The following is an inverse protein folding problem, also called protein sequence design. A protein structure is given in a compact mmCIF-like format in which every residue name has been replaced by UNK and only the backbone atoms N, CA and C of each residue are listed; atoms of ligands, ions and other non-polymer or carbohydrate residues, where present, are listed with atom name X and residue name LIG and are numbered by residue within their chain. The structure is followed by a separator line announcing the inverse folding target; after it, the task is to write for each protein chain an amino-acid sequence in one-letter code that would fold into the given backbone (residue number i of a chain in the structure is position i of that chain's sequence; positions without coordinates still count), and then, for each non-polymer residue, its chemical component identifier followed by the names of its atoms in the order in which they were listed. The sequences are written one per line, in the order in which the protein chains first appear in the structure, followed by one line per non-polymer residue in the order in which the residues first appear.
data_IF_552521031791
#
_entry.id   IF_552521031791
#
_cell.length_a   1.000
_cell.length_b   1.000
_cell.length_c   1.000
_cell.angle_alpha   90.00
_cell.angle_beta   90.00
_cell.angle_gamma   90.00
#
_symmetry.space_group_name_H-M   'P 1'
#
loop_
_entity.id
_entity.type
_entity.pdbx_description
1 polymer ?
#
# COMPACT_ATOMS: atom_id res chain seq x y z
N UNK A 1 28.77 12.08 -0.25
CA UNK A 1 28.34 11.62 0.51
C UNK A 1 26.57 11.18 0.25
N UNK A 2 25.92 12.08 0.67
CA UNK A 2 24.54 12.52 0.75
C UNK A 2 23.77 12.61 -0.86
N UNK A 3 24.38 12.95 -1.94
CA UNK A 3 24.03 12.55 -3.56
C UNK A 3 24.29 11.24 -4.46
N UNK A 4 25.20 10.69 -3.35
CA UNK A 4 25.63 9.51 -4.21
C UNK A 4 24.53 8.33 -3.50
N UNK A 5 24.37 7.88 -2.17
CA UNK A 5 23.35 7.41 -1.63
C UNK A 5 21.90 7.34 -2.23
N UNK A 6 21.07 9.19 -2.37
CA UNK A 6 20.34 9.20 -3.49
C UNK A 6 19.96 8.32 -4.83
N UNK A 7 21.27 8.50 -5.81
CA UNK A 7 21.37 8.00 -6.69
C UNK A 7 21.28 6.49 -6.95
N UNK A 8 22.12 5.62 -5.75
CA UNK A 8 22.09 4.08 -5.85
C UNK A 8 20.56 3.81 -5.66
N UNK A 9 19.60 4.74 -4.37
CA UNK A 9 18.19 4.43 -4.08
C UNK A 9 17.55 4.60 -5.04
N UNK A 10 17.70 5.60 -5.92
CA UNK A 10 16.91 5.98 -7.41
C UNK A 10 17.22 4.75 -8.41
N UNK A 11 18.15 4.25 -8.60
CA UNK A 11 18.66 3.10 -9.56
C UNK A 11 18.15 1.73 -9.07
N UNK A 12 18.24 1.17 -7.72
CA UNK A 12 17.15 0.47 -7.27
C UNK A 12 16.14 0.70 -7.53
N UNK A 13 15.33 1.52 -7.07
CA UNK A 13 14.09 1.67 -7.46
C UNK A 13 13.64 1.54 -8.86
N UNK A 14 14.34 2.28 -9.59
CA UNK A 14 14.26 2.21 -11.12
C UNK A 14 14.33 0.54 -11.90
N UNK A 15 15.35 -0.40 -11.18
CA UNK A 15 15.59 -1.48 -11.12
C UNK A 15 14.32 -2.16 -10.54
N UNK A 16 13.77 -2.22 -10.01
CA UNK A 16 12.55 -2.97 -9.05
C UNK A 16 11.38 -2.74 -9.64
N UNK A 17 11.09 -1.37 -10.60
CA UNK A 17 10.19 -0.95 -10.95
C UNK A 17 9.62 -1.90 -12.57
N UNK A 18 11.47 -1.68 -13.04
CA UNK A 18 11.59 -2.38 -14.74
C UNK A 18 10.82 -4.05 -14.69
N UNK A 19 11.66 -4.34 -12.93
CA UNK A 19 11.52 -5.76 -12.71
C UNK A 19 9.61 -6.25 -12.49
N UNK A 20 9.25 -5.51 -11.74
CA UNK A 20 7.79 -5.70 -11.55
C UNK A 20 6.91 -5.46 -13.01
N UNK A 21 7.13 -4.70 -13.92
CA UNK A 21 6.69 -4.20 -14.80
C UNK A 21 6.72 -5.38 -16.06
N UNK A 22 7.41 -6.12 -15.81
CA UNK A 22 8.16 -6.93 -16.83
C UNK A 22 6.88 -8.15 -16.50
N UNK A 23 6.82 -8.87 -15.46
CA UNK A 23 6.30 -9.95 -14.85
C UNK A 23 4.72 -9.69 -15.25
N UNK A 24 3.86 -8.60 -15.02
CA UNK A 24 2.36 -8.68 -15.98
C UNK A 24 2.78 -8.07 -17.60
N UNK A 25 3.49 -7.53 -17.55
CA UNK A 25 3.38 -7.75 -19.45
C UNK A 25 4.02 -8.96 -19.65
N UNK A 26 5.09 -9.75 -19.28
CA UNK A 26 5.38 -10.98 -19.27
C UNK A 26 4.07 -12.06 -19.75
N UNK A 27 3.18 -11.85 -18.84
CA UNK A 27 1.90 -12.38 -18.02
C UNK A 27 0.79 -12.07 -19.54
N UNK A 28 1.02 -10.84 -19.90
CA UNK A 28 -0.04 -10.38 -20.89
C UNK A 28 0.25 -11.28 -22.43
N UNK A 29 1.60 -11.21 -22.61
CA UNK A 29 2.12 -11.99 -23.91
C UNK A 29 1.12 -13.25 -24.16
N UNK A 30 1.94 -13.60 -22.86
CA UNK A 30 1.62 -15.27 -22.97
C UNK A 30 0.26 -16.00 -22.76
N UNK A 31 -0.80 -14.81 -22.09
CA UNK A 31 -2.52 -14.90 -21.99
C UNK A 31 -3.22 -14.96 -23.43
N UNK A 32 -4.15 -15.85 -23.28
CA UNK A 32 -5.66 -16.13 -24.39
C UNK A 32 -6.41 -14.65 -23.89
N UNK A 33 -5.92 -13.81 -22.30
CA UNK A 33 -7.13 -12.71 -22.32
C UNK A 33 -5.89 -11.55 -21.59
N UNK A 34 -5.12 -10.78 -22.18
CA UNK A 34 -4.41 -9.76 -21.60
C UNK A 34 -4.35 -8.62 -20.85
N UNK A 35 -6.32 -8.37 -21.16
CA UNK A 35 -6.64 -7.30 -20.32
C UNK A 35 -6.37 -7.15 -18.72
N UNK A 36 -6.25 -8.04 -17.88
CA UNK A 36 -6.08 -8.33 -16.57
C UNK A 36 -5.16 -7.70 -16.36
N UNK A 37 -3.99 -8.79 -17.31
CA UNK A 37 -2.39 -8.40 -16.79
C UNK A 37 -1.87 -6.74 -16.94
N UNK A 38 -2.51 -6.20 -18.20
CA UNK A 38 -2.09 -4.92 -19.28
C UNK A 38 -2.97 -3.87 -17.54
N UNK A 39 -4.24 -4.34 -17.03
CA UNK A 39 -4.65 -3.31 -16.21
C UNK A 39 -3.82 -3.16 -14.78
N UNK A 40 -3.13 -4.39 -14.65
CA UNK A 40 -2.30 -4.36 -13.08
C UNK A 40 -0.85 -3.68 -13.49
N UNK A 41 -0.60 -4.03 -14.74
CA UNK A 41 0.76 -3.06 -15.20
C UNK A 41 0.48 -1.69 -15.14
N UNK A 42 -0.76 -1.11 -15.33
CA UNK A 42 -1.09 0.17 -15.53
C UNK A 42 -1.35 0.71 -14.29
N UNK A 43 -1.98 0.03 -13.23
CA UNK A 43 -2.53 0.40 -11.44
C UNK A 43 -1.04 0.54 -11.06
N UNK A 44 0.02 -0.44 -11.47
CA UNK A 44 1.40 0.14 -11.28
C UNK A 44 1.99 1.25 -11.29
N UNK A 45 1.97 1.49 -12.69
CA UNK A 45 2.68 2.54 -13.41
C UNK A 45 1.80 4.22 -12.23
N UNK A 46 0.50 4.16 -12.57
CA UNK A 46 -0.57 5.44 -11.68
C UNK A 46 -0.02 4.64 -10.54
N UNK A 47 0.20 3.87 -9.73
CA UNK A 47 0.52 3.87 -8.31
C UNK A 47 2.16 4.86 -8.36
N UNK A 48 2.99 4.73 -8.64
CA UNK A 48 4.15 5.52 -9.02
C UNK A 48 4.24 6.47 -9.16
N UNK A 49 3.40 7.41 -10.43
CA UNK A 49 3.69 8.69 -10.74
C UNK A 49 2.53 9.03 -9.61
N UNK A 50 1.27 8.41 -8.85
CA UNK A 50 0.80 9.36 -7.67
C UNK A 50 1.36 9.17 -6.33
N UNK A 51 2.64 8.33 -6.16
CA UNK A 51 3.48 8.22 -5.35
C UNK A 51 4.67 9.15 -5.61
N UNK A 52 4.83 10.18 -6.98
CA UNK A 52 5.90 10.98 -6.83
C UNK A 52 5.52 12.03 -6.74
N UNK A 53 3.96 12.34 -5.70
CA UNK A 53 3.35 13.79 -5.90
C UNK A 53 3.56 14.05 -4.36
N UNK A 54 3.83 15.28 -4.24
CA UNK A 54 4.63 16.01 -3.01
C UNK A 54 3.20 15.93 -2.35
N UNK A 55 2.44 15.32 -1.19
CA UNK A 55 0.95 15.64 -0.77
C UNK A 55 1.34 17.19 -0.35
N UNK A 56 0.27 18.26 -0.25
CA UNK A 56 0.66 19.71 0.49
C UNK A 56 0.79 19.39 2.21
N UNK A 57 1.59 20.35 2.23
CA UNK A 57 1.68 20.39 4.04
C UNK A 57 0.63 20.10 4.75
N UNK A 58 0.33 19.55 5.49
CA UNK A 58 -0.61 19.44 6.76
C UNK A 58 -2.01 18.98 6.24
N UNK A 59 -1.62 18.24 5.27
CA UNK A 59 -2.88 18.15 4.29
C UNK A 59 -3.41 16.54 5.37
N UNK A 60 -5.01 16.27 5.47
CA UNK A 60 -5.76 15.44 6.20
C UNK A 60 -6.38 14.71 5.24
N UNK A 61 -6.83 13.33 4.96
CA UNK A 61 -7.54 12.97 4.40
C UNK A 61 -8.35 12.07 4.87
N UNK A 62 -9.94 11.83 4.45
CA UNK A 62 -11.03 11.22 4.93
C UNK A 62 -10.99 9.60 4.68
N UNK A 63 -10.83 9.06 5.79
CA UNK A 63 -10.29 7.27 5.97
C UNK A 63 -11.52 6.48 4.70
N UNK A 64 -13.03 7.40 4.98
CA UNK A 64 -14.18 6.84 4.30
C UNK A 64 -13.78 7.21 2.58
N UNK A 65 -13.04 7.97 2.44
CA UNK A 65 -13.38 8.27 0.88
C UNK A 65 -12.15 7.44 0.29
N UNK A 66 -10.88 7.92 0.79
CA UNK A 66 -9.64 7.05 0.71
C UNK A 66 -9.95 5.54 0.42
N UNK A 67 -11.09 4.75 1.16
CA UNK A 67 -11.31 3.37 1.09
C UNK A 67 -12.30 3.17 -0.27
N UNK A 68 -13.20 4.03 -0.31
CA UNK A 68 -14.27 4.02 -1.28
C UNK A 68 -13.63 3.72 -2.75
N UNK A 69 -12.42 4.57 -2.93
CA UNK A 69 -11.87 4.92 -3.98
C UNK A 69 -10.76 3.33 -4.34
N UNK A 70 -10.08 2.95 -3.07
CA UNK A 70 -9.22 1.95 -3.04
C UNK A 70 -10.05 0.70 -3.14
N UNK A 71 -11.11 0.78 -2.57
CA UNK A 71 -11.98 -0.80 -2.63
C UNK A 71 -12.47 -0.63 -3.97
N UNK A 72 -12.74 0.22 -4.74
CA UNK A 72 -13.50 0.53 -6.76
C UNK A 72 -12.60 -0.12 -7.36
N UNK A 73 -11.24 0.25 -6.87
CA UNK A 73 -10.25 -0.48 -8.11
C UNK A 73 -10.39 -2.00 -8.08
N UNK A 74 -10.31 -2.51 -6.74
CA UNK A 74 -10.35 -3.93 -6.80
C UNK A 74 -11.41 -4.76 -7.35
N UNK A 75 -11.26 -5.85 -8.21
CA UNK A 75 -12.80 -6.73 -8.99
C UNK A 75 -13.58 -6.99 -7.39
N UNK A 76 -14.37 -8.12 -7.95
CA UNK A 76 -15.18 -8.32 -6.83
C UNK A 76 -14.92 -9.22 -6.27
N UNK A 77 -14.07 -8.81 -4.85
CA UNK A 77 -13.77 -9.69 -4.05
C UNK A 77 -14.56 -9.92 -2.70
N UNK A 78 -15.28 -10.69 -2.63
CA UNK A 78 -15.95 -10.43 -1.05
C UNK A 78 -15.03 -10.24 -0.28
N UNK A 79 -14.15 -8.84 0.31
CA UNK A 79 -13.76 -8.34 1.06
C UNK A 79 -14.63 -7.43 2.39
N UNK A 80 -15.16 -8.27 3.11
CA UNK A 80 -15.23 -7.32 4.19
C UNK A 80 -14.54 -6.06 4.89
N UNK A 81 -14.52 -4.76 4.53
CA UNK A 81 -13.85 -3.88 5.43
C UNK A 81 -14.96 -3.46 6.14
N UNK A 82 -14.06 -3.10 7.59
CA UNK A 82 -14.96 -1.96 8.74
C UNK A 82 -13.77 -1.11 9.05
N UNK A 83 -14.85 0.02 8.80
CA UNK A 83 -14.03 1.28 8.86
C UNK A 83 -14.50 2.03 10.09
N UNK A 84 -14.29 3.40 10.74
CA UNK A 84 -14.47 4.17 11.28
C UNK A 84 -15.20 5.19 10.53
N UNK A 85 -16.41 5.33 10.46
CA UNK A 85 -16.84 6.48 9.05
C UNK A 85 -16.47 8.05 9.22
N UNK A 86 -15.73 8.36 10.52
CA UNK A 86 -15.81 9.88 10.83
C UNK A 86 -13.73 10.08 10.99
N UNK A 87 -13.21 9.02 10.76
CA UNK A 87 -12.03 9.00 11.09
C UNK A 87 -11.22 9.45 9.88
N UNK A 88 -10.35 10.27 10.16
CA UNK A 88 -9.29 11.16 9.40
C UNK A 88 -7.53 11.06 10.07
N UNK A 89 -7.02 10.91 8.68
CA UNK A 89 -5.76 10.88 8.85
C UNK A 89 -4.89 11.67 8.34
N UNK A 90 -3.53 12.14 8.67
CA UNK A 90 -2.78 13.42 8.31
C UNK A 90 -1.79 13.06 7.38
N UNK A 91 -2.50 12.40 6.21
CA UNK A 91 -1.70 12.01 5.19
C UNK A 91 -2.99 12.95 3.91
N UNK A 92 -1.87 13.37 2.95
CA UNK A 92 -2.88 13.82 1.45
C UNK A 92 -3.57 12.65 1.04
N UNK A 93 -5.25 12.80 -0.04
CA UNK A 93 -5.76 11.62 -0.15
C UNK A 93 -5.19 10.79 -1.28
N UNK A 94 -4.15 11.52 -2.17
CA UNK A 94 -3.56 10.78 -3.01
C UNK A 94 -3.06 9.23 -2.46
N UNK A 95 -2.10 9.95 -1.47
CA UNK A 95 -1.48 8.99 -0.70
C UNK A 95 -1.96 7.99 -0.28
N UNK A 96 -2.88 8.30 0.63
CA UNK A 96 -3.45 7.15 1.53
C UNK A 96 -4.15 6.38 0.57
N UNK A 97 -4.63 6.97 -0.66
CA UNK A 97 -5.86 5.91 -1.33
C UNK A 97 -4.50 4.98 -2.17
N UNK A 98 -3.93 5.60 -2.37
CA UNK A 98 -2.36 4.27 -2.91
C UNK A 98 -1.86 3.28 -1.99
N UNK A 99 -1.73 3.61 -0.56
CA UNK A 99 -1.10 3.04 0.39
C UNK A 99 -2.53 2.01 0.88
N UNK A 100 -3.43 2.29 0.95
CA UNK A 100 -5.09 1.58 1.09
C UNK A 100 -5.34 0.38 -0.18
N UNK A 101 -4.92 1.14 -0.97
CA UNK A 101 -5.50 0.07 -2.46
C UNK A 101 -4.46 -0.88 -1.88
N UNK A 102 -2.86 -0.93 -2.67
CA UNK A 102 -1.56 -1.71 -1.87
C UNK A 102 -1.81 -3.12 -0.44
N UNK A 103 -2.48 -2.58 0.25
CA UNK A 103 -2.80 -3.28 1.45
C UNK A 103 -4.17 -4.07 1.52
N UNK A 104 -4.87 -3.30 0.88
CA UNK A 104 -6.34 -4.03 0.36
C UNK A 104 -5.91 -5.38 -0.53
N UNK A 105 -5.22 -4.81 -1.55
CA UNK A 105 -4.37 -5.97 -2.37
C UNK A 105 -3.62 -7.03 -1.83
N UNK A 106 -3.03 -6.46 -0.96
CA UNK A 106 -2.14 -7.60 -0.03
C UNK A 106 -2.81 -8.21 0.69
N UNK A 107 -4.09 -8.07 1.33
CA UNK A 107 -5.34 -8.81 1.67
C UNK A 107 -5.73 -10.03 1.19
N UNK A 108 -6.35 -9.35 -0.23
CA UNK A 108 -6.68 -10.22 -1.03
C UNK A 108 -6.35 -11.13 -1.48
N UNK A 109 -4.57 -11.10 -1.75
CA UNK A 109 -3.61 -12.17 -2.37
C UNK A 109 -3.13 -13.13 -0.98
N UNK A 110 -3.48 -12.68 0.32
CA UNK A 110 -3.44 -13.40 1.37
C UNK A 110 -4.41 -14.11 1.78
N UNK A 111 -5.91 -14.19 1.04
CA UNK A 111 -6.52 -14.86 0.54
C UNK A 111 -7.54 -14.39 2.14
N UNK A 112 -7.66 -12.89 2.47
CA UNK A 112 -8.36 -12.67 3.80
C UNK A 112 -10.29 -12.43 3.44
N UNK A 113 -10.74 -12.83 4.10
CA UNK A 113 -12.00 -12.14 4.36
C UNK A 113 -12.94 -10.86 4.80
N UNK A 114 -12.05 -10.41 5.77
CA UNK A 114 -12.28 -9.27 6.07
C UNK A 114 -11.08 -8.37 6.50
N UNK A 115 -10.82 -7.16 6.67
CA UNK A 115 -10.27 -6.31 7.01
C UNK A 115 -10.83 -5.24 7.40
N UNK A 116 -9.92 -4.99 9.35
CA UNK A 116 -10.53 -4.16 9.58
C UNK A 116 -9.82 -2.52 9.77
N UNK A 117 -10.03 -1.37 9.01
CA UNK A 117 -9.03 -0.38 9.35
C UNK A 117 -9.66 0.56 10.25
N UNK A 118 -8.93 1.24 10.74
CA UNK A 118 -8.71 2.23 11.98
C UNK A 118 -7.80 3.02 12.59
N UNK A 119 -8.19 4.21 13.19
CA UNK A 119 -7.36 5.49 13.04
C UNK A 119 -7.41 5.23 14.80
N UNK A 120 -5.56 5.75 15.33
CA UNK A 120 -5.69 5.67 16.62
C UNK A 120 -4.40 7.24 16.75
N UNK A 121 -4.74 7.94 17.65
CA UNK A 121 -3.65 8.88 18.13
C UNK A 121 -3.36 8.46 19.29
N UNK A 122 -1.64 9.05 19.57
CA UNK A 122 -1.57 8.85 20.82
C UNK A 122 -0.11 9.90 20.75
N UNK A 123 -0.25 10.79 22.06
CA UNK A 123 0.96 11.87 22.40
C UNK A 123 1.55 12.17 20.73
N UNK A 124 0.60 13.02 19.95
CA UNK A 124 0.93 13.47 18.93
C UNK A 124 1.44 12.35 17.24
N UNK A 125 1.49 11.05 17.54
CA UNK A 125 1.69 10.28 16.84
C UNK A 125 0.39 9.39 16.41
N UNK A 126 0.22 9.55 15.33
CA UNK A 126 -0.94 9.08 14.59
C UNK A 126 -0.51 7.32 14.20
N UNK A 127 -1.57 6.64 14.11
CA UNK A 127 -1.48 5.35 13.56
C UNK A 127 -2.75 5.09 12.69
N UNK A 128 -2.52 4.49 11.06
CA UNK A 128 -3.43 3.82 10.67
C UNK A 128 -3.30 2.22 10.88
N UNK A 129 -4.01 1.58 11.48
CA UNK A 129 -3.84 0.17 11.30
C UNK A 129 -4.96 -0.41 10.51
N UNK A 130 -4.36 -1.62 9.68
CA UNK A 130 -4.96 -2.59 8.65
C UNK A 130 -4.73 -3.78 8.86
N UNK A 131 -5.94 -4.35 9.68
CA UNK A 131 -5.47 -5.72 9.83
C UNK A 131 -6.49 -6.87 9.12
N UNK A 132 -5.57 -7.72 8.39
CA UNK A 132 -6.38 -8.78 7.66
C UNK A 132 -6.51 -10.53 8.27
N UNK A 133 -7.43 -11.06 7.92
CA UNK A 133 -7.84 -12.29 8.91
C UNK A 133 -7.00 -12.99 7.85
N UNK A 134 -6.32 -13.16 6.60
CA UNK A 134 -5.75 -13.63 6.04
C UNK A 134 -4.69 -14.82 6.23
N UNK A 135 -3.51 -15.66 5.32
CA UNK A 135 -2.78 -16.56 5.70
C UNK A 135 -1.80 -15.74 6.80
N UNK A 136 -1.62 -14.78 6.80
CA UNK A 136 -0.47 -13.79 7.06
C UNK A 136 0.99 -14.17 7.08
N UNK A 137 1.87 -13.60 7.64
CA UNK A 137 3.68 -13.70 7.12
C UNK A 137 3.87 -14.94 7.40
N UNK A 138 4.63 -16.09 6.88
CA UNK A 138 5.28 -17.33 7.23
C UNK A 138 6.20 -17.18 7.70
N UNK A 139 6.93 -18.05 8.38
CA UNK A 139 8.33 -18.06 8.84
C UNK A 139 9.30 -17.79 7.70
N UNK A 140 9.18 -18.64 6.36
CA UNK A 140 9.84 -18.54 5.36
C UNK A 140 9.53 -17.89 3.95
N UNK A 141 8.53 -16.93 4.21
CA UNK A 141 7.69 -16.29 3.23
C UNK A 141 8.64 -14.61 3.25
N UNK A 142 9.86 -15.11 2.20
CA UNK A 142 10.78 -14.03 1.82
C UNK A 142 8.87 -13.44 1.21
N UNK A 143 8.91 -11.81 1.24
CA UNK A 143 7.68 -11.27 1.07
C UNK A 143 7.04 -11.17 -0.51
N UNK A 144 7.46 -12.22 -0.80
CA UNK A 144 6.78 -12.61 -2.36
C UNK A 144 5.57 -13.04 -2.63
N UNK A 145 4.47 -12.54 -1.39
CA UNK A 145 2.72 -12.35 -2.42
C UNK A 145 2.38 -11.12 -2.48
N UNK A 146 2.36 -11.29 -3.84
CA UNK A 146 2.97 -9.96 -4.71
C UNK A 146 3.97 -9.42 -4.93
N UNK A 147 3.83 -8.72 -6.13
CA UNK A 147 5.49 -7.77 -6.56
C UNK A 147 6.30 -7.26 -5.68
N UNK A 148 6.37 -7.35 -4.72
CA UNK A 148 7.12 -6.55 -3.62
C UNK A 148 6.76 -5.00 -3.41
N UNK A 149 6.77 -4.77 -4.57
CA UNK A 149 6.71 -3.02 -5.20
C UNK A 149 5.61 -2.70 -3.97
N UNK A 150 4.30 -3.07 -4.25
CA UNK A 150 3.27 -2.42 -3.55
C UNK A 150 3.80 -1.97 -2.29
N UNK A 151 4.16 -2.90 -1.31
CA UNK A 151 4.87 -2.11 0.36
C UNK A 151 5.87 -1.47 0.46
N UNK A 152 7.09 -1.63 -0.54
CA UNK A 152 8.18 -1.05 -0.64
C UNK A 152 7.18 1.08 -1.51
N UNK A 153 6.54 0.94 -2.38
CA UNK A 153 5.55 2.09 -2.68
C UNK A 153 5.08 2.59 -1.57
N UNK A 154 4.65 2.09 -0.59
CA UNK A 154 3.57 2.24 0.72
C UNK A 154 4.72 2.81 1.52
N UNK A 155 6.03 2.16 1.42
CA UNK A 155 7.14 2.32 2.43
C UNK A 155 7.66 3.93 2.18
N UNK A 156 8.05 3.92 1.08
CA UNK A 156 8.53 5.00 0.41
C UNK A 156 7.31 6.49 0.37
N UNK A 157 6.14 6.20 -0.31
CA UNK A 157 5.07 7.22 0.32
C UNK A 157 5.24 7.77 1.60
N UNK A 158 5.12 6.69 2.98
CA UNK A 158 5.14 7.08 4.15
C UNK A 158 6.67 7.99 4.59
N UNK A 159 7.83 7.57 4.05
CA UNK A 159 9.00 8.08 4.21
C UNK A 159 9.40 9.29 3.91
N UNK A 160 8.52 9.85 2.80
CA UNK A 160 8.50 10.95 2.21
C UNK A 160 7.63 12.31 2.98
N UNK A 161 6.98 11.57 3.57
CA UNK A 161 5.53 12.67 4.66
C UNK A 161 5.82 12.16 5.99
N UNK A 162 7.40 12.05 6.38
CA UNK A 162 7.87 11.67 7.74
C UNK A 162 7.18 10.68 8.75
N UNK A 163 6.66 9.44 7.93
CA UNK A 163 5.99 8.28 8.25
C UNK A 163 6.88 6.99 8.17
N UNK A 164 6.11 6.44 8.34
CA UNK A 164 6.51 4.81 8.29
C UNK A 164 5.35 3.77 8.18
N UNK A 165 5.84 2.70 7.49
CA UNK A 165 4.95 1.49 8.00
C UNK A 165 5.92 0.05 7.89
N UNK A 166 4.90 -0.37 9.40
CA UNK A 166 5.40 -1.94 9.51
C UNK A 166 4.08 -2.73 9.39
N UNK A 167 4.77 -4.09 9.15
CA UNK A 167 3.96 -4.97 9.02
C UNK A 167 4.16 -6.57 10.13
N UNK A 168 3.31 -6.88 10.53
CA UNK A 168 3.69 -7.78 11.66
C UNK A 168 2.70 -8.57 12.10
N UNK A 169 2.98 -9.85 12.36
CA UNK A 169 1.95 -11.10 12.51
C UNK A 169 0.61 -11.08 13.69
N UNK A 170 -0.76 -11.56 13.11
CA UNK A 170 -1.62 -11.48 13.96
C UNK A 170 -1.62 -12.46 14.69
N UNK A 171 -1.80 -12.44 16.52
CA UNK A 171 -1.81 -13.79 17.01
C UNK A 171 -3.13 -14.50 16.90
N UNK A 172 -4.26 -13.73 16.61
CA UNK A 172 -5.84 -14.56 15.54
C UNK A 172 -5.17 -14.96 14.41
N UNK A 173 -3.94 -14.89 13.55
CA UNK A 173 -3.83 -15.59 12.46
C UNK A 173 -4.25 -13.71 11.53
N UNK A 174 -3.36 -13.88 10.21
CA UNK A 174 -3.38 -12.69 9.27
C UNK A 174 -2.57 -11.98 9.53
N UNK A 175 -2.50 -10.84 8.90
CA UNK A 175 -1.36 -9.29 9.02
C UNK A 175 -1.79 -8.15 9.54
N UNK A 176 -1.41 -7.76 10.57
CA UNK A 176 -1.20 -6.47 10.72
C UNK A 176 -0.47 -5.50 10.30
N UNK A 177 -0.59 -4.24 9.07
CA UNK A 177 -0.40 -2.81 8.95
C UNK A 177 -0.49 -1.80 9.64
N UNK A 178 0.69 -1.15 10.13
CA UNK A 178 0.35 0.09 10.67
C UNK A 178 1.90 0.91 9.60
N UNK A 179 0.82 2.25 9.50
CA UNK A 179 1.21 3.42 8.96
C UNK A 179 1.39 4.34 10.58
N UNK A 180 2.66 4.72 10.62
CA UNK A 180 2.70 6.00 11.70
C UNK A 180 3.13 7.05 10.74
N UNK A 181 2.30 7.90 11.14
CA UNK A 181 2.69 9.48 11.26
C UNK A 181 3.19 10.24 12.52
N UNK A 182 4.34 11.39 12.39
CA UNK A 182 4.28 12.37 13.10
C UNK A 182 3.67 13.58 12.91
N UNK A 183 3.02 14.29 13.32
CA UNK A 183 2.35 15.46 13.36
C UNK A 183 3.64 16.31 13.71
N UNK A 184 4.07 16.86 11.50
CA UNK A 184 5.05 17.98 11.80
C UNK A 184 4.23 19.37 12.70
N UNK A 185 4.97 19.75 13.73
CA UNK A 185 4.87 20.98 14.67
C UNK A 185 4.81 21.54 13.61
#
# INVERSE_FOLDING_TARGET
MRLARRNEALEDFAALVAHELKSPLQAALLSDDPRRSIASALDLVDSLLQATRESPDGAWASLRDCLAEAAGCLHPIQLTVAVDATAHFPLGPDSLSVILRNLLANAVAAKARRVNVFTACRHGQWWLVVDDDGIGLGPNQDYNYGSGIGLELCRRIAGRNGGRLELMPRRSGGTRAILKMERAT
#
